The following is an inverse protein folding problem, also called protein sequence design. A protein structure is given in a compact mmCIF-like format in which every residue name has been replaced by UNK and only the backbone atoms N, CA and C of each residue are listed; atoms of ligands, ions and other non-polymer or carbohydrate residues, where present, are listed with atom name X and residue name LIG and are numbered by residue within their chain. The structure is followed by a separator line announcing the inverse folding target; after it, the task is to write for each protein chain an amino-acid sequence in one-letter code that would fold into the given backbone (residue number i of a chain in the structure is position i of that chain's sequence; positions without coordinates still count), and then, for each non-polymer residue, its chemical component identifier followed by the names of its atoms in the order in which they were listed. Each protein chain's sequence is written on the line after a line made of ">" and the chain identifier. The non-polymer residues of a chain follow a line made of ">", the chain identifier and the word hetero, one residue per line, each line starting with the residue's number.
data_IF_329101872816
#
_entry.id   IF_329101872816
#
_cell.length_a   1.000
_cell.length_b   1.000
_cell.length_c   1.000
_cell.angle_alpha   90.00
_cell.angle_beta   90.00
_cell.angle_gamma   90.00
#
_symmetry.space_group_name_H-M   'P 1'
#
loop_
_entity.id
_entity.type
_entity.pdbx_description
1 polymer ?
#
# COMPACT_ATOMS: atom_id res chain seq x y z
N UNK A 1 -22.67 24.53 -26.34
CA UNK A 1 -21.82 24.79 -25.27
C UNK A 1 -20.84 23.84 -25.17
N UNK A 2 -19.64 23.77 -24.99
CA UNK A 2 -18.43 22.86 -25.39
C UNK A 2 -18.21 22.95 -24.25
N UNK A 3 -18.83 21.98 -23.27
CA UNK A 3 -18.02 21.43 -21.82
C UNK A 3 -16.26 21.52 -22.04
N UNK A 4 -15.84 22.10 -21.45
CA UNK A 4 -14.41 22.51 -20.76
C UNK A 4 -14.02 21.21 -20.53
N UNK A 5 -13.52 20.61 -20.97
CA UNK A 5 -12.68 19.21 -20.41
C UNK A 5 -11.35 20.27 -20.36
N UNK A 6 -11.24 20.16 -18.94
CA UNK A 6 -10.12 20.63 -18.14
C UNK A 6 -8.61 19.71 -18.32
N UNK A 7 -7.85 20.49 -19.31
CA UNK A 7 -6.63 19.97 -20.13
C UNK A 7 -6.05 19.51 -18.73
N UNK A 8 -5.99 18.03 -18.94
CA UNK A 8 -5.09 17.39 -18.14
C UNK A 8 -3.87 17.57 -18.38
N UNK A 9 -2.69 17.69 -16.99
CA UNK A 9 -1.54 17.82 -17.41
C UNK A 9 -0.90 16.97 -18.24
N UNK A 10 -0.18 17.58 -19.43
CA UNK A 10 0.61 16.03 -20.33
C UNK A 10 1.16 15.25 -19.41
N UNK A 11 2.58 15.97 -18.40
CA UNK A 11 3.53 15.49 -17.15
C UNK A 11 2.40 14.63 -16.43
N UNK A 12 1.72 15.22 -15.97
CA UNK A 12 1.48 14.37 -14.71
C UNK A 12 -0.11 12.99 -15.62
N UNK A 13 -0.39 12.94 -16.58
CA UNK A 13 -0.94 11.71 -17.29
C UNK A 13 0.40 10.74 -17.67
N UNK A 14 1.62 11.76 -18.32
CA UNK A 14 2.52 10.42 -18.64
C UNK A 14 3.29 9.84 -17.79
N UNK A 15 3.37 10.61 -16.35
CA UNK A 15 3.94 9.84 -14.99
C UNK A 15 2.69 9.05 -14.23
N UNK A 16 1.77 9.42 -14.59
CA UNK A 16 0.81 8.26 -14.25
C UNK A 16 1.06 6.77 -14.77
N UNK A 17 0.78 7.01 -15.96
CA UNK A 17 0.90 5.82 -17.21
C UNK A 17 2.51 5.07 -17.34
N UNK A 18 3.48 6.27 -16.42
CA UNK A 18 4.72 5.40 -16.45
C UNK A 18 4.22 4.51 -15.21
N UNK A 19 3.75 5.16 -14.33
CA UNK A 19 3.87 4.37 -12.84
C UNK A 19 2.89 3.28 -12.97
N UNK A 20 2.03 3.23 -13.98
CA UNK A 20 1.22 2.16 -14.09
C UNK A 20 1.37 0.94 -14.61
N UNK A 21 2.56 1.36 -15.34
CA UNK A 21 3.47 0.13 -16.49
C UNK A 21 4.51 -0.26 -15.85
N UNK A 22 5.04 1.09 -15.19
CA UNK A 22 6.50 0.28 -14.04
C UNK A 22 6.30 0.06 -12.99
N UNK A 23 5.24 0.56 -12.25
CA UNK A 23 5.07 0.70 -10.73
C UNK A 23 5.54 1.65 -10.02
N UNK A 24 4.90 2.14 -9.45
CA UNK A 24 5.10 3.48 -8.44
C UNK A 24 6.40 3.21 -7.54
N UNK A 25 7.06 4.29 -7.59
CA UNK A 25 8.12 4.73 -6.96
C UNK A 25 7.52 5.01 -5.11
N UNK A 26 7.86 4.10 -4.30
CA UNK A 26 7.15 4.93 -2.91
C UNK A 26 8.12 5.33 -2.50
N UNK A 27 9.12 5.91 -2.94
CA UNK A 27 10.20 7.33 -2.01
C UNK A 27 10.71 6.51 -1.14
N UNK A 28 11.13 5.27 -1.10
CA UNK A 28 11.98 4.59 0.39
C UNK A 28 13.21 4.92 0.19
N UNK A 29 13.83 5.74 1.10
CA UNK A 29 14.83 5.86 1.28
C UNK A 29 15.82 5.64 2.06
N UNK A 30 16.97 4.96 2.78
CA UNK A 30 17.56 3.86 3.69
C UNK A 30 18.50 3.13 2.93
N UNK A 31 19.02 2.69 4.03
CA UNK A 31 20.12 1.11 4.13
C UNK A 31 18.89 0.38 4.18
N UNK A 32 19.14 -0.03 3.23
CA UNK A 32 18.00 -1.61 3.12
C UNK A 32 18.71 -2.87 3.63
N UNK A 33 19.09 -2.73 4.70
CA UNK A 33 19.69 -3.51 6.13
C UNK A 33 18.09 -4.25 6.43
N UNK A 34 18.46 -5.58 5.81
CA UNK A 34 17.29 -6.46 6.51
C UNK A 34 17.24 -6.44 7.87
N UNK A 35 15.74 -6.58 8.47
CA UNK A 35 15.92 -6.61 9.89
C UNK A 35 15.80 -8.10 10.20
N UNK A 36 16.59 -8.23 10.88
CA UNK A 36 16.68 -9.47 12.11
C UNK A 36 15.50 -10.57 12.07
N UNK A 37 14.67 -10.01 12.35
CA UNK A 37 13.29 -10.24 12.85
C UNK A 37 12.16 -8.95 12.31
N UNK A 38 11.14 -9.46 11.51
CA UNK A 38 9.98 -8.30 11.51
C UNK A 38 9.25 -9.44 12.56
N UNK A 39 8.37 -9.12 13.02
CA UNK A 39 7.01 -9.58 14.39
C UNK A 39 5.71 -9.19 13.89
N UNK A 40 4.95 -10.29 13.62
CA UNK A 40 3.36 -9.98 13.53
C UNK A 40 2.96 -9.55 14.66
N UNK A 41 1.69 -8.86 14.28
CA UNK A 41 1.07 -7.87 15.54
C UNK A 41 0.39 -9.15 16.05
N UNK A 42 -0.10 -9.15 17.43
CA UNK A 42 -0.72 -10.35 17.86
C UNK A 42 -1.91 -10.68 17.64
N UNK A 43 -3.15 -9.96 16.65
CA UNK A 43 -4.34 -9.52 15.79
C UNK A 43 -4.27 -10.68 14.45
N UNK A 44 -2.51 -10.89 14.12
CA UNK A 44 -2.20 -12.14 13.32
C UNK A 44 -2.30 -13.46 13.24
N UNK A 45 -2.60 -13.88 14.63
CA UNK A 45 -2.41 -15.05 15.55
C UNK A 45 -3.75 -15.39 16.27
N UNK A 46 -4.55 -14.53 16.36
CA UNK A 46 -5.93 -14.61 16.75
C UNK A 46 -6.83 -15.72 16.27
N UNK A 47 -6.69 -15.26 14.63
CA UNK A 47 -7.56 -16.64 13.66
C UNK A 47 -6.35 -17.14 12.44
N UNK A 48 -5.34 -17.55 12.79
CA UNK A 48 -4.50 -17.66 12.15
C UNK A 48 -4.92 -19.05 10.80
N UNK A 49 -5.53 -19.84 11.10
CA UNK A 49 -6.72 -20.65 9.83
C UNK A 49 -6.77 -19.68 8.69
N UNK A 50 -7.45 -18.41 9.18
CA UNK A 50 -7.85 -17.46 7.73
C UNK A 50 -6.96 -17.02 7.71
N UNK A 51 -5.94 -16.29 8.42
CA UNK A 51 -4.89 -15.48 7.83
C UNK A 51 -4.07 -16.24 6.98
N UNK A 52 -4.03 -17.63 7.23
CA UNK A 52 -3.07 -19.12 6.19
C UNK A 52 -3.79 -18.64 4.93
N UNK A 53 -5.05 -19.04 5.08
CA UNK A 53 -6.19 -19.15 3.68
C UNK A 53 -6.00 -17.79 2.93
N UNK A 54 -5.97 -16.56 3.67
CA UNK A 54 -6.20 -15.35 2.84
C UNK A 54 -4.90 -15.14 2.18
N UNK A 55 -3.83 -15.49 2.79
CA UNK A 55 -2.34 -15.76 2.39
C UNK A 55 -2.21 -16.52 0.91
N UNK A 56 -3.10 -17.52 1.32
CA UNK A 56 -2.65 -19.04 0.40
C UNK A 56 -3.18 -18.44 -0.92
N UNK A 57 -4.64 -17.72 -0.72
CA UNK A 57 -5.77 -17.15 -1.64
C UNK A 57 -5.30 -16.00 -2.59
N UNK A 58 -4.09 -15.26 -1.96
CA UNK A 58 -3.17 -14.08 -2.71
C UNK A 58 -1.89 -14.68 -3.10
N UNK A 59 -1.40 -15.63 -2.92
CA UNK A 59 -0.68 -16.84 -3.60
C UNK A 59 -1.34 -17.09 -5.14
N UNK A 60 -2.43 -17.77 -4.91
CA UNK A 60 -3.01 -18.27 -5.91
C UNK A 60 -3.56 -17.52 -7.09
N UNK A 61 -4.12 -16.15 -6.76
CA UNK A 61 -4.06 -14.67 -7.29
C UNK A 61 -3.08 -14.42 -8.30
N UNK A 62 -1.92 -14.47 -7.75
CA UNK A 62 -0.64 -13.91 -8.11
C UNK A 62 -0.08 -12.48 -7.95
N UNK A 63 -0.44 -12.10 -6.76
CA UNK A 63 -1.16 -10.59 -5.33
C UNK A 63 0.55 -10.75 -4.95
N UNK A 64 0.53 -12.41 -4.35
CA UNK A 64 1.94 -12.57 -3.60
C UNK A 64 2.54 -14.08 -4.35
N UNK A 65 3.84 -13.94 -3.94
CA UNK A 65 4.53 -14.80 -4.08
C UNK A 65 5.70 -15.75 -2.81
N UNK A 66 5.23 -16.83 -2.84
CA UNK A 66 6.01 -17.73 -1.44
C UNK A 66 4.99 -18.86 -1.05
N UNK A 67 5.22 -19.50 -0.34
CA UNK A 67 6.36 -19.42 0.70
C UNK A 67 7.84 -19.33 0.30
N UNK A 68 8.80 -18.56 0.71
CA UNK A 68 9.82 -18.47 0.59
C UNK A 68 11.04 -18.62 1.68
N UNK A 69 12.25 -19.23 1.63
CA UNK A 69 12.85 -19.58 2.60
C UNK A 69 13.85 -18.18 2.54
N UNK A 70 14.22 -17.94 3.82
CA UNK A 70 14.89 -16.81 4.28
C UNK A 70 16.05 -16.45 3.70
N UNK A 71 16.44 -17.51 3.21
CA UNK A 71 17.68 -17.58 2.21
C UNK A 71 17.67 -17.06 0.86
N UNK A 72 16.22 -17.38 0.20
CA UNK A 72 15.65 -16.95 -0.91
C UNK A 72 15.31 -15.77 -0.96
N UNK A 73 15.20 -14.81 0.00
CA UNK A 73 14.98 -13.40 0.33
C UNK A 73 15.52 -12.45 -0.52
N UNK A 74 15.46 -11.86 -1.99
CA UNK A 74 16.24 -11.08 -2.36
C UNK A 74 17.18 -10.35 -1.56
N UNK A 75 18.69 -9.88 -1.52
CA UNK A 75 19.13 -8.66 -0.84
C UNK A 75 18.77 -7.38 -1.40
N UNK A 76 18.32 -6.66 -0.10
CA UNK A 76 17.38 -5.13 -0.33
C UNK A 76 16.25 -5.58 0.13
N UNK A 77 15.18 -6.85 0.49
CA UNK A 77 13.95 -6.90 0.90
C UNK A 77 13.83 -6.11 2.04
N UNK A 78 12.85 -5.18 2.38
CA UNK A 78 12.41 -5.10 3.65
C UNK A 78 10.98 -6.03 4.32
N UNK A 79 11.56 -6.47 5.27
CA UNK A 79 10.29 -7.29 5.97
C UNK A 79 9.96 -6.68 7.00
N UNK A 80 8.18 -6.93 6.88
CA UNK A 80 7.48 -6.15 7.80
C UNK A 80 6.67 -7.54 7.68
N UNK A 81 6.52 -7.04 9.35
CA UNK A 81 5.21 -8.04 10.08
C UNK A 81 3.43 -7.65 8.80
N UNK A 82 2.88 -8.68 9.62
CA UNK A 82 1.48 -8.66 9.24
C UNK A 82 0.62 -8.09 10.84
N UNK A 83 -0.84 -7.71 10.92
CA UNK A 83 -1.58 -7.82 11.21
C UNK A 83 -3.01 -8.13 10.38
N UNK A 84 -4.11 -8.43 11.11
CA UNK A 84 -5.08 -8.84 10.57
C UNK A 84 -6.23 -7.79 11.17
N UNK A 85 -7.52 -7.98 10.46
CA UNK A 85 -9.06 -7.60 11.11
C UNK A 85 -9.78 -7.95 10.80
N UNK A 86 -10.62 -8.35 11.81
CA UNK A 86 -11.77 -8.95 11.12
C UNK A 86 -13.06 -8.24 10.45
N UNK A 87 -13.52 -8.61 9.89
CA UNK A 87 -14.81 -8.09 8.99
C UNK A 87 -16.20 -7.78 9.17
N UNK A 88 -16.84 -7.38 8.84
CA UNK A 88 -18.34 -7.94 9.56
C UNK A 88 -18.82 -9.05 8.74
N UNK A 89 -18.33 -9.75 7.70
CA UNK A 89 -18.87 -10.95 6.90
C UNK A 89 -18.52 -12.22 7.48
N UNK A 90 -17.07 -11.45 8.44
CA UNK A 90 -16.53 -12.87 9.19
C UNK A 90 -15.59 -12.82 8.62
N UNK A 91 -15.00 -12.55 7.10
CA UNK A 91 -13.61 -12.60 6.60
C UNK A 91 -12.97 -12.13 6.84
N UNK A 92 -11.44 -11.78 6.70
CA UNK A 92 -10.64 -11.39 7.45
C UNK A 92 -9.46 -10.40 6.34
N UNK A 93 -8.94 -9.48 7.09
CA UNK A 93 -7.85 -8.36 5.97
C UNK A 93 -7.21 -8.48 6.63
N UNK A 94 -6.12 -9.19 5.43
CA UNK A 94 -4.56 -8.76 5.83
C UNK A 94 -4.13 -7.59 5.88
N UNK A 95 -3.64 -6.99 6.56
CA UNK A 95 -2.77 -5.64 6.64
C UNK A 95 -1.30 -5.73 6.70
N UNK A 96 -0.61 -5.01 5.83
CA UNK A 96 1.28 -5.47 6.14
C UNK A 96 1.16 -4.29 6.65
N UNK A 97 2.22 -4.59 7.82
CA UNK A 97 2.59 -3.79 8.91
C UNK A 97 3.91 -2.38 8.31
N UNK A 98 3.68 -1.85 7.48
CA UNK A 98 5.11 -0.81 7.04
C UNK A 98 5.36 0.58 7.68
N UNK A 99 4.86 0.24 9.13
CA UNK A 99 5.70 0.89 10.21
C UNK A 99 6.41 0.23 11.36
N UNK A 100 6.15 -1.18 11.38
CA UNK A 100 7.62 -1.74 12.40
C UNK A 100 8.57 -2.36 11.45
N UNK A 101 9.33 -3.23 11.73
CA UNK A 101 10.14 -2.95 13.43
C UNK A 101 10.23 -1.49 13.42
N UNK A 102 10.31 -0.66 14.64
CA UNK A 102 10.79 1.32 14.90
C UNK A 102 12.25 0.97 14.08
N UNK A 103 12.68 2.22 13.60
CA UNK A 103 14.02 2.31 13.15
C UNK A 103 14.56 1.51 11.62
N UNK A 104 13.66 0.68 11.20
CA UNK A 104 13.81 -0.15 9.97
C UNK A 104 12.63 0.05 8.99
N UNK A 105 11.23 0.62 9.61
CA UNK A 105 9.90 0.28 8.82
C UNK A 105 10.35 0.84 7.40
N UNK A 106 9.46 0.58 6.71
CA UNK A 106 9.17 0.80 5.38
C UNK A 106 8.88 2.40 5.41
N UNK A 107 7.80 2.96 5.76
CA UNK A 107 7.37 4.08 6.38
C UNK A 107 8.34 5.39 6.72
N UNK A 108 9.34 5.08 7.83
CA UNK A 108 10.45 5.59 8.25
C UNK A 108 11.41 5.91 6.97
N UNK A 109 11.53 5.45 6.11
CA UNK A 109 12.59 5.64 4.98
C UNK A 109 12.07 6.34 3.84
N UNK A 110 10.45 7.00 4.20
CA UNK A 110 9.91 7.65 3.05
C UNK A 110 9.63 8.87 3.79
N UNK A 111 10.16 9.96 3.16
CA UNK A 111 10.33 11.19 3.51
C UNK A 111 8.42 12.00 3.21
N UNK A 112 7.72 12.47 4.18
CA UNK A 112 6.72 13.14 4.24
C UNK A 112 6.43 14.39 3.80
N UNK A 113 7.74 15.15 3.27
CA UNK A 113 7.83 16.14 1.96
C UNK A 113 7.42 16.00 0.73
N UNK A 114 8.20 14.79 0.34
CA UNK A 114 8.27 13.92 -1.25
C UNK A 114 6.69 13.85 -1.70
N UNK A 115 5.67 13.30 -0.49
CA UNK A 115 4.12 13.22 -0.28
C UNK A 115 3.50 14.22 0.31
N UNK A 116 3.59 15.60 -0.22
CA UNK A 116 2.19 16.46 0.34
C UNK A 116 0.92 15.60 0.43
N UNK A 117 0.31 15.72 1.71
CA UNK A 117 -1.16 15.25 2.44
C UNK A 117 -1.94 15.76 1.31
N UNK A 118 -2.45 16.10 0.75
CA UNK A 118 -3.32 16.94 0.27
C UNK A 118 -4.93 15.83 0.08
N UNK A 119 -5.52 15.60 1.86
CA UNK A 119 -6.43 15.23 1.96
C UNK A 119 -7.60 16.28 1.40
N UNK A 120 -8.50 15.77 0.53
CA UNK A 120 -9.47 16.08 -0.10
C UNK A 120 -10.59 15.73 0.54
N UNK A 121 -11.15 16.60 1.80
CA UNK A 121 -12.54 16.53 2.66
C UNK A 121 -13.51 16.07 1.27
N UNK A 122 -14.55 15.32 1.79
CA UNK A 122 -15.84 14.68 1.47
C UNK A 122 -16.50 16.01 0.46
N UNK A 123 -16.66 17.05 1.71
CA UNK A 123 -17.41 18.63 1.27
C UNK A 123 -16.75 19.01 -0.01
N UNK A 124 -15.24 18.94 -0.15
CA UNK A 124 -14.69 19.54 -1.39
C UNK A 124 -14.82 18.52 -2.41
N UNK A 125 -14.95 17.55 -2.16
CA UNK A 125 -15.56 16.59 -3.54
C UNK A 125 -16.58 17.24 -4.05
N UNK A 126 -17.78 16.87 -2.73
CA UNK A 126 -19.05 17.77 -3.46
C UNK A 126 -19.89 18.89 -3.72
N UNK A 127 -18.38 20.16 -3.21
CA UNK A 127 -18.62 20.95 -3.60
C UNK A 127 -17.55 21.52 -5.14
N UNK A 128 -16.90 20.62 -5.97
CA UNK A 128 -16.36 20.68 -7.33
C UNK A 128 -17.25 19.44 -8.39
N UNK A 129 -18.41 18.65 -7.09
CA UNK A 129 -19.32 17.97 -8.15
C UNK A 129 -20.47 18.81 -8.39
N UNK A 130 -21.03 19.06 -7.94
CA UNK A 130 -21.98 20.47 -7.87
C UNK A 130 -21.25 22.00 -8.49
N UNK A 131 -20.42 22.30 -8.41
CA UNK A 131 -20.02 23.54 -9.56
C UNK A 131 -19.69 22.79 -11.01
N UNK A 132 -19.55 21.20 -11.00
CA UNK A 132 -19.12 20.16 -12.27
C UNK A 132 -20.38 20.46 -12.85
N UNK A 133 -21.79 20.93 -12.37
CA UNK A 133 -23.27 20.35 -12.81
C UNK A 133 -23.54 19.14 -12.50
N UNK A 134 -23.05 17.89 -12.78
CA UNK A 134 -23.32 16.73 -12.45
C UNK A 134 -23.81 16.45 -11.69
N UNK A 135 -24.51 16.89 -10.83
CA UNK A 135 -25.92 16.71 -9.79
C UNK A 135 -27.20 17.47 -9.74
#
# INVERSE_FOLDING_TARGET
>A
MALGVGTVDKQVLQKVLFDLRFGAKIGCKGPYRLPSRATNAPSAYEDGEKVTDAICDWVKKGFAFGPVDKDQVPAGAKLSGIMMRSKPDGSVRIILNLSSPAGRAVNEGIDSEDFPKTMSSTSKWFRALNKAGRF
#
